data_IF_329139784126
#
_entry.id   IF_329139784126
#
_cell.length_a   1.000
_cell.length_b   1.000
_cell.length_c   1.000
_cell.angle_alpha   90.00
_cell.angle_beta   90.00
_cell.angle_gamma   90.00
#
_symmetry.space_group_name_H-M   'P 1'
#
loop_
_entity.id
_entity.type
_entity.pdbx_description
1 polymer ?
#
# COMPACT_ATOMS: atom_id res chain seq x y z
N UNK A 1 -14.76 -0.09 9.23
CA UNK A 1 -13.55 0.80 9.36
C UNK A 1 -12.92 1.31 7.96
N UNK A 2 -12.61 2.65 7.84
CA UNK A 2 -12.15 3.08 7.05
C UNK A 2 -10.78 2.29 6.38
N UNK A 3 -10.06 2.42 5.11
CA UNK A 3 -8.55 2.03 5.03
C UNK A 3 -7.79 3.43 5.41
N UNK A 4 -6.97 3.64 6.58
CA UNK A 4 -6.08 4.47 6.81
C UNK A 4 -4.36 4.01 6.22
N UNK A 5 -4.42 5.45 5.28
CA UNK A 5 -2.79 5.06 4.80
C UNK A 5 -1.77 6.02 5.42
N UNK A 6 -0.87 5.60 6.04
CA UNK A 6 0.24 6.58 6.83
C UNK A 6 1.37 6.58 6.06
N UNK A 7 2.45 7.65 5.24
CA UNK A 7 3.61 7.18 5.14
C UNK A 7 5.04 7.01 5.78
N UNK A 8 5.67 6.07 5.99
CA UNK A 8 6.45 5.99 6.43
C UNK A 8 7.49 6.23 6.14
N UNK A 9 8.32 6.73 5.03
CA UNK A 9 9.36 7.40 4.69
C UNK A 9 9.75 6.17 3.33
N UNK A 10 10.72 6.60 2.22
CA UNK A 10 11.00 5.97 1.60
C UNK A 10 9.76 5.01 0.36
N UNK A 11 9.13 5.32 -0.12
CA UNK A 11 8.20 4.80 -0.70
C UNK A 11 7.31 3.78 0.25
N UNK A 12 8.02 3.50 1.32
CA UNK A 12 6.89 2.55 2.28
C UNK A 12 5.70 3.52 3.06
N UNK A 13 5.19 2.75 3.05
CA UNK A 13 2.93 3.25 3.59
C UNK A 13 2.98 1.80 4.50
N UNK A 14 2.42 2.40 5.53
CA UNK A 14 1.39 1.28 6.30
C UNK A 14 -0.04 1.46 5.85
N UNK A 15 -0.86 0.75 5.59
CA UNK A 15 -2.11 0.66 5.76
C UNK A 15 -2.98 0.01 6.70
N UNK A 16 -3.56 0.51 7.64
CA UNK A 16 -4.58 0.11 8.35
C UNK A 16 -5.80 -0.33 7.86
N UNK A 17 -6.17 -2.24 7.91
CA UNK A 17 -7.14 -2.66 7.88
C UNK A 17 -7.45 -3.41 8.94
N UNK A 18 -8.63 -3.90 8.88
CA UNK A 18 -8.73 -5.13 10.31
C UNK A 18 -7.17 -5.99 10.83
N UNK A 19 -6.06 -5.71 9.32
CA UNK A 19 -4.74 -6.06 9.95
C UNK A 19 -4.19 -4.85 9.44
N UNK A 20 -2.97 -4.55 9.87
CA UNK A 20 -1.89 -3.38 9.20
C UNK A 20 -0.80 -4.45 8.29
N UNK A 21 -0.62 -3.43 7.10
CA UNK A 21 -0.01 -4.57 6.30
C UNK A 21 0.99 -2.57 5.39
N UNK A 22 2.51 -3.60 5.54
CA UNK A 22 3.14 -2.20 4.95
C UNK A 22 3.29 -2.70 3.50
N UNK A 23 3.23 -1.61 2.41
CA UNK A 23 3.35 -1.93 1.05
C UNK A 23 4.64 -0.96 0.48
N UNK A 24 5.29 -1.19 -0.15
CA UNK A 24 6.78 -0.88 -0.62
C UNK A 24 6.63 -0.75 -2.00
N UNK A 25 6.30 0.63 -2.41
CA UNK A 25 5.88 0.81 -4.15
C UNK A 25 6.96 1.05 -4.94
N UNK A 26 8.37 1.17 -4.36
CA UNK A 26 9.84 0.97 -5.09
C UNK A 26 9.74 -0.71 -5.25
N UNK A 27 9.79 -1.36 -4.61
CA UNK A 27 9.82 -3.05 -4.36
C UNK A 27 8.44 -3.76 -5.00
N UNK A 28 7.81 -3.05 -5.32
CA UNK A 28 6.38 -3.34 -5.60
C UNK A 28 6.00 -4.61 -4.72
N UNK A 29 6.01 -4.51 -3.45
CA UNK A 29 5.70 -5.26 -2.66
C UNK A 29 4.45 -5.21 -1.00
N UNK A 30 3.79 -5.68 -0.68
CA UNK A 30 3.29 -5.76 0.06
C UNK A 30 3.12 -6.79 1.41
N UNK A 31 3.24 -6.70 2.53
CA UNK A 31 3.38 -7.89 3.57
C UNK A 31 2.50 -8.99 3.66
N UNK A 32 0.82 -8.32 3.05
CA UNK A 32 -0.04 -9.33 2.64
C UNK A 32 0.61 -10.57 1.51
N UNK A 33 1.63 -10.54 0.67
CA UNK A 33 2.41 -10.96 -0.38
C UNK A 33 1.61 -11.20 -1.66
N UNK A 34 -0.07 -10.65 -1.92
CA UNK A 34 -0.32 -11.04 -2.83
C UNK A 34 0.15 -10.26 -4.37
N UNK A 35 0.57 -8.75 -4.23
CA UNK A 35 1.63 -8.39 -5.21
C UNK A 35 1.97 -9.03 -5.51
N UNK A 36 3.27 -9.65 -4.63
CA UNK A 36 4.29 -10.48 -5.42
C UNK A 36 4.06 -12.03 -6.12
N UNK A 37 2.56 -12.83 -5.41
CA UNK A 37 2.28 -13.60 -6.18
C UNK A 37 1.53 -13.91 -6.99
N UNK A 38 0.54 -12.69 -6.97
CA UNK A 38 -0.43 -12.55 -8.56
C UNK A 38 0.20 -11.33 -9.66
N UNK A 39 1.54 -10.78 -8.66
CA UNK A 39 2.12 -9.73 -10.24
C UNK A 39 1.54 -8.72 -10.71
N UNK A 40 0.13 -8.06 -9.50
CA UNK A 40 0.01 -7.16 -9.81
C UNK A 40 -0.61 -6.74 -8.30
N UNK A 41 -0.67 -5.37 -8.37
CA UNK A 41 -1.42 -4.73 -7.01
C UNK A 41 -2.58 -5.03 -6.19
N UNK A 42 -2.47 -5.46 -4.80
CA UNK A 42 -3.21 -5.68 -4.03
C UNK A 42 -4.09 -4.67 -3.40
N UNK A 43 -5.21 -5.09 -2.61
CA UNK A 43 -6.12 -3.93 -2.32
C UNK A 43 -5.47 -3.06 -1.57
N UNK A 44 -4.33 -3.45 -0.88
CA UNK A 44 -3.58 -2.35 0.01
C UNK A 44 -2.64 -1.47 -0.50
N UNK A 45 -2.40 -2.24 -1.80
CA UNK A 45 -1.35 -1.40 -2.61
C UNK A 45 -1.95 -0.20 -3.52
N UNK A 46 -3.39 -0.64 -4.24
CA UNK A 46 -4.16 -0.11 -4.87
C UNK A 46 -4.80 1.48 -3.76
N UNK A 47 -5.03 1.38 -2.62
CA UNK A 47 -5.23 2.61 -1.86
C UNK A 47 -4.25 3.38 -1.53
N UNK A 48 -2.76 2.43 -1.51
CA UNK A 48 -1.91 3.56 -0.94
C UNK A 48 -1.37 4.29 -2.36
N UNK A 49 -1.45 3.63 -3.70
CA UNK A 49 -1.06 4.13 -4.93
C UNK A 49 -1.94 5.25 -5.19
N UNK A 50 -3.38 5.11 -5.19
CA UNK A 50 -4.54 5.87 -4.97
C UNK A 50 -4.21 7.33 -4.00
N UNK A 51 -4.00 6.89 -3.04
CA UNK A 51 -4.10 8.40 -1.86
C UNK A 51 -2.34 8.89 -2.55
N UNK A 52 -1.10 8.02 -2.53
CA UNK A 52 -0.21 8.79 -3.57
C UNK A 52 -0.18 9.63 -4.50
N UNK A 53 -1.32 9.30 -5.64
CA UNK A 53 -1.65 10.37 -6.75
C UNK A 53 -2.69 11.30 -6.58
N UNK A 54 -3.28 11.11 -5.16
CA UNK A 54 -4.31 12.37 -4.50
C UNK A 54 -3.03 13.13 -3.96
N UNK A 55 -2.77 13.37 -3.85
CA UNK A 55 -1.62 13.89 -2.67
C UNK A 55 -0.56 14.97 -3.81
N UNK A 56 -0.28 14.26 -4.99
CA UNK A 56 0.35 15.24 -6.18
C UNK A 56 -1.08 16.13 -7.13
N UNK A 57 -2.39 16.23 -6.62
CA UNK A 57 -3.38 16.78 -6.63
C UNK A 57 -3.30 18.15 -5.42
#
# INVERSE_FOLDING_TARGET
HPWNVTESGNNIYEVHSPSSHAVDLMQMTCTCQRWKVFGFPCAHATATITMKGAEIL
#
